data_IF_414266740112
#
_entry.id   IF_414266740112
#
_cell.length_a   1.000
_cell.length_b   1.000
_cell.length_c   1.000
_cell.angle_alpha   90.00
_cell.angle_beta   90.00
_cell.angle_gamma   90.00
#
_symmetry.space_group_name_H-M   'P 1'
#
loop_
_entity.id
_entity.type
_entity.pdbx_description
1 polymer ?
#
# COMPACT_ATOMS: atom_id res chain seq x y z
N UNK A 1 8.70 3.69 12.85
CA UNK A 1 9.09 4.99 12.87
C UNK A 1 10.17 5.89 12.22
N UNK A 2 11.44 5.09 12.76
CA UNK A 2 12.64 5.52 12.50
C UNK A 2 13.22 5.71 10.76
N UNK A 3 12.49 4.94 9.64
CA UNK A 3 12.58 4.86 8.26
C UNK A 3 12.17 6.22 7.62
N UNK A 4 11.15 6.81 8.36
CA UNK A 4 10.38 8.16 8.02
C UNK A 4 11.47 9.74 8.44
N UNK A 5 12.17 9.48 9.62
CA UNK A 5 12.89 10.62 9.51
C UNK A 5 14.07 10.02 8.75
N UNK A 6 15.62 9.13 9.20
CA UNK A 6 16.33 9.08 8.08
C UNK A 6 15.86 9.34 6.56
N UNK A 7 14.69 9.33 6.02
CA UNK A 7 14.41 9.51 4.89
C UNK A 7 14.04 10.97 4.70
N UNK A 8 13.72 11.80 5.27
CA UNK A 8 13.64 13.36 5.83
C UNK A 8 15.13 14.11 6.13
N UNK A 9 15.72 13.29 6.83
CA UNK A 9 17.31 13.58 7.22
C UNK A 9 17.95 13.79 6.15
N UNK A 10 18.01 12.76 5.12
CA UNK A 10 18.67 12.21 3.69
C UNK A 10 18.06 13.35 2.64
N UNK A 11 17.05 13.35 3.04
CA UNK A 11 16.32 14.49 1.77
C UNK A 11 16.74 15.85 2.39
N UNK A 12 17.03 16.35 3.63
CA UNK A 12 17.40 17.86 4.09
C UNK A 12 18.90 17.99 3.79
N UNK A 13 19.78 16.98 3.98
CA UNK A 13 21.33 16.79 4.03
C UNK A 13 21.96 16.88 2.87
N UNK A 14 20.80 16.24 1.16
CA UNK A 14 21.06 16.29 -0.32
C UNK A 14 20.39 17.67 -0.66
N UNK A 15 19.34 18.49 0.12
CA UNK A 15 19.39 20.13 0.32
C UNK A 15 20.09 21.28 -0.18
N UNK A 16 20.80 20.57 0.93
CA UNK A 16 22.29 21.51 1.26
C UNK A 16 23.87 21.50 0.11
N UNK A 17 23.46 20.46 -0.57
CA UNK A 17 24.70 19.76 -1.68
C UNK A 17 24.10 20.28 -2.84
N UNK A 18 22.80 20.36 -3.36
CA UNK A 18 22.02 20.71 -4.92
C UNK A 18 22.05 21.84 -5.18
N UNK A 19 22.75 21.75 -6.45
CA UNK A 19 23.13 23.51 -7.12
C UNK A 19 21.92 23.95 -7.30
N UNK A 20 21.68 25.53 -7.07
CA UNK A 20 20.87 26.19 -7.39
C UNK A 20 19.51 26.15 -8.35
N UNK A 21 19.90 25.82 -9.32
CA UNK A 21 19.01 25.34 -9.87
C UNK A 21 18.30 23.82 -10.29
N UNK A 22 18.24 23.10 -9.10
CA UNK A 22 17.31 22.00 -9.12
C UNK A 22 16.75 22.04 -7.83
N UNK A 23 16.76 23.02 -7.46
CA UNK A 23 16.23 23.37 -5.48
C UNK A 23 14.27 23.41 -6.50
N UNK A 24 14.12 24.22 -7.27
CA UNK A 24 12.57 24.16 -7.45
C UNK A 24 12.01 22.92 -7.88
N UNK A 25 12.56 21.70 -8.67
CA UNK A 25 12.40 20.85 -8.78
C UNK A 25 12.45 19.46 -7.96
N UNK A 26 13.58 19.62 -6.94
CA UNK A 26 13.36 18.80 -6.05
C UNK A 26 12.16 19.08 -4.85
N UNK A 27 11.84 20.52 -4.98
CA UNK A 27 10.89 21.12 -4.02
C UNK A 27 9.44 20.45 -4.69
N UNK A 28 9.06 20.67 -5.67
CA UNK A 28 7.90 19.97 -6.76
C UNK A 28 7.78 18.21 -6.22
N UNK A 29 9.36 17.96 -6.51
CA UNK A 29 8.89 15.85 -6.38
C UNK A 29 8.55 16.48 -5.20
N UNK A 30 9.19 16.70 -4.01
CA UNK A 30 8.97 16.13 -2.59
C UNK A 30 7.17 16.66 -2.35
N UNK A 31 6.76 17.93 -2.83
CA UNK A 31 5.15 18.03 -2.95
C UNK A 31 4.68 16.94 -3.47
N UNK A 32 4.99 16.33 -4.42
CA UNK A 32 4.35 15.46 -5.34
C UNK A 32 4.59 14.23 -4.39
N UNK A 33 5.46 13.91 -3.74
CA UNK A 33 5.86 12.60 -2.93
C UNK A 33 4.51 12.71 -1.47
N UNK A 34 4.62 13.80 -1.30
CA UNK A 34 3.64 13.92 -0.05
C UNK A 34 2.21 14.10 -0.19
N UNK A 35 1.78 14.39 -1.33
CA UNK A 35 0.06 14.31 -1.87
C UNK A 35 -0.10 12.80 -2.12
N UNK A 36 0.97 12.15 -2.75
CA UNK A 36 0.61 10.56 -3.23
C UNK A 36 0.62 9.56 -1.38
N UNK A 37 1.98 10.31 -0.55
CA UNK A 37 1.34 9.84 0.81
C UNK A 37 0.62 9.88 1.32
N UNK A 38 -0.24 11.03 1.12
CA UNK A 38 -1.55 10.83 2.11
C UNK A 38 -2.89 10.50 1.09
N UNK A 39 -2.48 10.23 0.09
CA UNK A 39 -3.93 9.47 -1.34
C UNK A 39 -3.52 7.98 -0.40
N UNK A 40 -2.53 7.80 -0.30
CA UNK A 40 -2.58 6.36 -0.03
C UNK A 40 -2.65 5.86 1.53
N UNK A 41 -2.74 6.67 2.56
CA UNK A 41 -3.38 6.67 4.35
C UNK A 41 -4.11 6.79 3.95
N UNK A 42 -4.95 7.53 2.71
CA UNK A 42 -6.39 7.61 2.64
C UNK A 42 -6.79 6.39 2.30
N UNK A 43 -6.28 5.71 1.29
CA UNK A 43 -6.59 4.04 0.96
C UNK A 43 -6.75 3.16 1.81
N UNK A 44 -5.61 3.27 2.80
CA UNK A 44 -5.48 2.46 3.87
C UNK A 44 -6.77 2.63 4.66
N UNK A 45 -6.98 3.81 5.20
CA UNK A 45 -8.17 4.35 5.91
C UNK A 45 -9.35 3.56 5.61
N UNK A 46 -9.65 3.58 4.00
CA UNK A 46 -11.46 3.32 3.36
C UNK A 46 -10.82 2.02 3.77
N UNK A 47 -9.68 0.85 3.16
CA UNK A 47 -9.92 -0.13 3.36
C UNK A 47 -10.24 -0.65 4.71
N UNK A 48 -9.74 -0.36 5.89
CA UNK A 48 -9.74 -0.83 7.31
C UNK A 48 -11.61 -0.48 7.64
N UNK A 49 -12.17 0.55 7.08
CA UNK A 49 -13.68 0.89 7.23
C UNK A 49 -14.48 -0.06 6.58
N UNK A 50 -14.00 -0.84 5.27
CA UNK A 50 -15.18 -1.37 4.26
C UNK A 50 -14.62 -2.77 5.49
N UNK A 51 -13.53 -3.39 5.85
CA UNK A 51 -12.98 -4.57 6.52
C UNK A 51 -14.12 -4.72 7.76
N UNK A 52 -14.41 -3.20 8.60
CA UNK A 52 -15.27 -3.09 9.53
C UNK A 52 -16.42 -3.20 9.53
N UNK A 53 -16.77 -3.20 7.93
CA UNK A 53 -18.92 -2.75 7.76
C UNK A 53 -18.88 -4.31 7.46
N UNK A 54 -17.75 -4.88 6.65
CA UNK A 54 -17.65 -6.75 6.33
C UNK A 54 -17.71 -7.57 7.89
N UNK A 55 -17.19 -6.99 8.80
CA UNK A 55 -16.86 -7.79 10.26
C UNK A 55 -18.58 -7.33 10.77
N UNK A 56 -18.95 -6.61 10.82
CA UNK A 56 -20.05 -6.28 11.55
C UNK A 56 -21.30 -7.24 10.34
N UNK A 57 -21.44 -6.67 9.19
CA UNK A 57 -22.48 -7.07 8.73
C UNK A 57 -22.45 -9.12 8.44
N UNK A 58 -21.39 -9.49 8.83
CA UNK A 58 -21.15 -11.45 8.95
C UNK A 58 -20.90 -11.65 10.29
N UNK A 59 -21.21 -10.73 11.33
CA UNK A 59 -21.16 -11.01 12.79
C UNK A 59 -19.53 -11.63 13.25
N UNK A 60 -18.74 -11.31 12.69
CA UNK A 60 -17.45 -11.87 12.74
C UNK A 60 -16.51 -10.74 13.26
N UNK A 61 -15.26 -11.77 13.97
CA UNK A 61 -14.18 -10.47 14.50
C UNK A 61 -13.40 -10.02 13.42
N UNK A 62 -13.21 -8.36 13.45
CA UNK A 62 -12.55 -7.68 12.50
C UNK A 62 -11.07 -8.42 12.49
N UNK A 63 -10.38 -8.73 13.10
CA UNK A 63 -9.05 -9.50 12.79
C UNK A 63 -9.55 -11.00 12.05
N UNK A 64 -10.02 -11.53 11.78
CA UNK A 64 -10.51 -12.82 10.96
C UNK A 64 -10.91 -12.32 9.39
N UNK A 65 -11.47 -11.10 9.66
CA UNK A 65 -11.74 -10.39 8.44
C UNK A 65 -10.43 -10.09 7.95
N UNK A 66 -9.48 -9.12 8.38
CA UNK A 66 -8.02 -8.76 8.32
C UNK A 66 -7.25 -10.21 7.73
N UNK A 67 -7.43 -11.29 8.24
CA UNK A 67 -6.09 -12.70 7.65
C UNK A 67 -6.92 -13.15 6.55
N UNK A 68 -8.40 -13.16 6.25
CA UNK A 68 -9.42 -13.46 4.89
C UNK A 68 -8.59 -12.33 3.86
N UNK A 69 -8.39 -11.00 4.11
CA UNK A 69 -7.49 -9.80 3.16
C UNK A 69 -6.00 -10.11 3.14
N UNK A 70 -5.76 -10.74 4.05
CA UNK A 70 -4.13 -11.28 4.31
C UNK A 70 -3.58 -12.17 3.15
N UNK A 71 -4.30 -13.20 3.71
CA UNK A 71 -4.92 -14.41 2.89
C UNK A 71 -4.63 -14.21 0.98
N UNK A 72 -5.60 -13.36 0.63
CA UNK A 72 -5.77 -13.46 -1.09
C UNK A 72 -4.58 -12.68 -1.07
N UNK A 73 -3.88 -11.98 -0.18
CA UNK A 73 -2.37 -11.47 -0.68
C UNK A 73 -1.24 -12.49 -1.39
N UNK A 74 -1.78 -13.82 -0.90
CA UNK A 74 -0.88 -14.88 -0.88
C UNK A 74 -0.55 -15.83 -2.13
N UNK A 75 0.38 -16.39 -3.18
CA UNK A 75 0.07 -17.23 -3.98
C UNK A 75 -0.87 -18.19 -3.75
N UNK A 76 -1.74 -18.92 -4.11
CA UNK A 76 -2.93 -20.13 -4.17
C UNK A 76 -1.62 -21.47 -4.38
N UNK A 77 -0.40 -21.01 -4.96
CA UNK A 77 0.21 -22.47 -4.78
C UNK A 77 1.23 -22.64 -3.84
N UNK A 78 1.21 -21.91 -3.06
CA UNK A 78 2.06 -21.80 -1.47
C UNK A 78 1.75 -22.86 -0.85
N UNK A 79 1.93 -23.61 -0.07
CA UNK A 79 2.02 -24.42 0.97
C UNK A 79 0.98 -23.38 2.09
N UNK A 80 1.55 -22.32 2.72
CA UNK A 80 1.19 -21.43 3.78
C UNK A 80 0.18 -20.90 3.26
N UNK A 81 -0.38 -20.93 2.05
CA UNK A 81 -1.93 -20.40 2.20
C UNK A 81 -3.10 -21.87 2.20
N UNK A 82 -2.82 -22.71 1.79
CA UNK A 82 -3.90 -23.76 2.15
C UNK A 82 -3.96 -24.05 3.57
N UNK A 83 -2.46 -24.17 4.50
CA UNK A 83 -2.71 -24.06 5.44
C UNK A 83 -3.87 -22.83 6.71
N UNK A 84 -3.35 -21.59 5.81
CA UNK A 84 -4.17 -20.56 6.30
C UNK A 84 -5.36 -20.54 5.80
N UNK A 85 -5.86 -20.93 4.87
CA UNK A 85 -7.48 -20.85 4.27
C UNK A 85 -8.05 -22.39 4.55
N UNK A 86 -7.43 -23.74 5.77
CA UNK A 86 -8.37 -24.60 5.93
C UNK A 86 -8.49 -24.08 7.12
N UNK A 87 -7.61 -23.41 8.15
CA UNK A 87 -7.78 -22.70 9.74
C UNK A 87 -8.62 -21.82 9.18
N UNK A 88 -8.85 -20.82 8.57
CA UNK A 88 -10.14 -19.75 8.33
C UNK A 88 -11.35 -20.36 8.04
N UNK A 89 -11.21 -20.88 7.19
CA UNK A 89 -12.23 -21.88 6.42
C UNK A 89 -13.13 -22.78 7.86
N UNK A 90 -12.47 -23.63 8.83
CA UNK A 90 -12.85 -24.07 10.09
C UNK A 90 -13.13 -23.32 10.56
N UNK A 91 -12.68 -22.07 11.06
CA UNK A 91 -13.31 -21.29 11.86
C UNK A 91 -14.49 -20.42 11.15
N UNK A 92 -14.94 -19.92 10.40
CA UNK A 92 -15.53 -19.17 9.79
C UNK A 92 -16.86 -19.96 9.08
N UNK A 93 -16.43 -21.37 8.80
CA UNK A 93 -17.43 -22.56 8.76
C UNK A 93 -18.29 -22.05 7.75
N UNK A 94 -19.53 -22.31 7.23
CA UNK A 94 -20.39 -21.60 6.08
C UNK A 94 -20.55 -20.06 5.70
N UNK A 95 -19.87 -19.68 6.81
CA UNK A 95 -19.77 -18.00 6.46
C UNK A 95 -18.45 -17.22 5.63
N UNK A 96 -17.40 -18.33 5.46
CA UNK A 96 -16.13 -18.23 4.48
C UNK A 96 -16.11 -17.74 3.68
N UNK A 97 -16.95 -18.16 2.71
CA UNK A 97 -17.31 -17.74 1.11
C UNK A 97 -17.11 -16.21 1.26
N UNK A 98 -18.73 -16.64 1.70
CA UNK A 98 -19.32 -15.01 1.78
C UNK A 98 -18.46 -13.98 2.29
N UNK A 99 -17.55 -14.03 3.62
CA UNK A 99 -16.68 -13.35 3.77
C UNK A 99 -15.48 -13.16 2.89
N UNK A 100 -15.25 -13.93 1.83
CA UNK A 100 -13.57 -13.96 1.41
C UNK A 100 -14.35 -13.15 -0.03
N UNK A 101 -15.63 -13.29 -0.55
CA UNK A 101 -16.03 -12.51 -1.47
C UNK A 101 -16.59 -11.05 -1.64
N UNK A 102 -17.32 -10.98 -0.12
CA UNK A 102 -17.02 -9.45 0.36
C UNK A 102 -15.44 -8.96 0.45
N UNK A 103 -14.63 -9.50 0.99
CA UNK A 103 -13.34 -8.77 0.67
C UNK A 103 -12.75 -8.90 -0.27
N UNK A 104 -12.86 -9.40 -1.32
CA UNK A 104 -12.77 -9.72 -2.78
C UNK A 104 -13.34 -8.30 -3.43
N UNK A 105 -14.43 -7.72 -3.40
CA UNK A 105 -15.07 -7.11 -4.23
C UNK A 105 -14.72 -5.84 -3.07
N UNK A 106 -14.91 -5.52 -1.72
CA UNK A 106 -13.79 -4.12 -1.02
C UNK A 106 -12.40 -3.94 -2.17
N UNK A 107 -11.29 -5.08 -1.91
CA UNK A 107 -10.14 -5.16 -2.82
C UNK A 107 -10.17 -4.65 -3.95
N UNK A 108 -10.83 -4.79 -5.02
CA UNK A 108 -11.50 -4.56 -5.97
C UNK A 108 -11.87 -3.04 -6.40
N UNK A 109 -12.48 -2.03 -5.68
CA UNK A 109 -13.12 -0.80 -5.15
C UNK A 109 -11.68 -0.48 -4.82
N UNK A 110 -11.05 -0.55 -4.23
CA UNK A 110 -9.24 0.16 -3.75
C UNK A 110 -8.36 0.07 -4.47
N UNK A 111 -8.29 1.61 -5.44
CA UNK A 111 -7.43 1.68 -6.30
C UNK A 111 -5.74 0.42 -5.77
N UNK A 112 -5.24 0.16 -6.28
CA UNK A 112 -4.13 -0.66 -6.23
C UNK A 112 -3.10 0.52 -5.66
N UNK A 113 -2.39 0.46 -4.91
CA UNK A 113 -1.11 0.99 -4.21
C UNK A 113 0.17 0.79 -5.52
N UNK A 114 -0.24 -0.42 -5.23
CA UNK A 114 1.08 -0.63 -6.86
C UNK A 114 0.92 0.18 -7.88
N UNK A 115 -0.05 0.91 -8.68
CA UNK A 115 -0.07 1.72 -9.26
C UNK A 115 0.54 2.84 -9.00
N UNK A 116 0.24 3.63 -7.74
CA UNK A 116 1.00 4.74 -7.45
C UNK A 116 2.32 4.67 -7.58
N UNK A 117 2.85 3.68 -6.52
CA UNK A 117 4.15 3.34 -6.55
C UNK A 117 4.96 3.04 -8.21
N UNK A 118 4.79 2.23 -8.92
CA UNK A 118 4.73 2.40 -10.32
C UNK A 118 4.74 3.55 -10.70
N UNK A 119 4.10 4.50 -10.67
CA UNK A 119 3.67 6.18 -11.60
C UNK A 119 5.49 6.27 -10.72
N UNK A 120 5.63 6.67 -9.28
CA UNK A 120 6.69 7.05 -8.59
C UNK A 120 7.58 6.82 -9.26
N UNK A 121 7.96 5.42 -9.34
CA UNK A 121 9.32 4.53 -9.31
C UNK A 121 9.42 5.26 -10.85
N UNK A 122 8.76 5.07 -12.05
CA UNK A 122 8.67 5.38 -13.55
C UNK A 122 9.15 6.99 -13.82
N UNK A 123 9.04 8.02 -12.93
CA UNK A 123 8.91 9.50 -12.71
C UNK A 123 10.02 9.50 -11.89
N UNK A 124 10.85 8.47 -11.29
CA UNK A 124 11.75 8.75 -10.04
C UNK A 124 13.28 8.38 -11.44
N UNK A 125 12.90 6.80 -12.17
CA UNK A 125 14.14 6.10 -13.40
C UNK A 125 14.05 7.65 -14.57
N UNK A 126 13.16 8.33 -14.66
CA UNK A 126 13.32 9.68 -16.12
C UNK A 126 14.18 10.87 -15.34
N UNK A 127 13.87 11.02 -13.65
CA UNK A 127 14.89 12.30 -12.80
C UNK A 127 16.02 11.69 -12.90
N UNK A 128 16.98 10.21 -12.65
CA UNK A 128 17.89 9.85 -12.50
C UNK A 128 18.60 9.58 -14.00
N UNK A 129 17.89 9.33 -15.16
CA UNK A 129 18.39 8.97 -16.43
C UNK A 129 18.87 10.30 -17.19
N UNK A 130 18.06 11.51 -16.89
CA UNK A 130 18.07 12.76 -17.46
C UNK A 130 19.73 13.57 -16.61
N UNK A 131 19.48 13.07 -15.17
CA UNK A 131 20.80 13.51 -14.45
C UNK A 131 21.94 12.58 -15.20
N UNK A 132 21.86 11.67 -15.37
CA UNK A 132 22.93 10.92 -15.84
C UNK A 132 23.66 11.46 -17.75
N UNK A 133 22.77 12.01 -18.14
CA UNK A 133 23.19 12.38 -19.46
C UNK A 133 23.79 13.95 -19.81
N UNK A 134 23.80 14.49 -18.19
CA UNK A 134 23.74 15.86 -18.38
C UNK A 134 25.31 16.52 -17.64
N UNK A 135 25.28 15.56 -17.07
CA UNK A 135 26.54 14.77 -16.41
C UNK A 135 27.80 14.66 -17.54
#
# INVERSE_FOLDING_TARGET
MAISYLAILIVHLTLLFVPLDLRPQIQTLRKSLHHQRDQVLAFVGLLDQKLAEIALGFEVPLQTVREVCLLNRKSPTSNPYWERWNQLHAQLSGKFHAVMEAVRAALKQIPRASSLVENLNARLRNYFFLRRTLG
#
